data_IF_963267544558
#
_entry.id   IF_963267544558
#
_cell.length_a   1.000
_cell.length_b   1.000
_cell.length_c   1.000
_cell.angle_alpha   90.00
_cell.angle_beta   90.00
_cell.angle_gamma   90.00
#
_symmetry.space_group_name_H-M   'P 1'
#
loop_
_entity.id
_entity.type
_entity.pdbx_description
1 polymer ?
#
# COMPACT_ATOMS: atom_id res chain seq x y z
N UNK A 1 -29.82 16.15 10.81
CA UNK A 1 -29.94 14.74 10.47
C UNK A 1 -29.32 14.71 9.35
N UNK A 2 -28.29 15.05 8.85
CA UNK A 2 -28.10 14.05 7.66
C UNK A 2 -26.75 13.63 6.81
N UNK A 3 -26.57 12.23 7.80
CA UNK A 3 -25.78 11.14 7.20
C UNK A 3 -25.90 11.05 5.85
N UNK A 4 -24.64 11.99 5.46
CA UNK A 4 -23.84 11.55 4.23
C UNK A 4 -22.84 10.37 4.10
N UNK A 5 -23.88 8.90 4.40
CA UNK A 5 -23.25 8.03 4.12
C UNK A 5 -23.13 7.57 2.57
N UNK A 6 -22.46 7.86 2.15
CA UNK A 6 -22.03 8.12 0.58
C UNK A 6 -21.95 6.39 0.46
N UNK A 7 -23.10 5.52 -0.05
CA UNK A 7 -23.15 4.03 -0.73
C UNK A 7 -22.07 3.43 -0.87
N UNK A 8 -21.82 2.42 0.03
CA UNK A 8 -20.68 1.44 -0.59
C UNK A 8 -21.54 0.72 -1.36
N UNK A 9 -21.25 1.24 -2.84
CA UNK A 9 -22.18 -0.15 -4.14
C UNK A 9 -21.74 -1.41 -3.39
N UNK A 10 -22.28 -2.55 -4.16
CA UNK A 10 -21.93 -3.94 -4.01
C UNK A 10 -21.06 -4.18 -4.96
N UNK A 11 -19.61 -3.33 -4.74
CA UNK A 11 -18.39 -4.05 -5.55
C UNK A 11 -17.61 -5.45 -5.01
N UNK A 12 -17.26 -5.96 -5.56
CA UNK A 12 -16.29 -7.00 -5.46
C UNK A 12 -14.79 -5.92 -5.66
N UNK A 13 -14.18 -6.03 -5.03
CA UNK A 13 -12.96 -5.20 -5.43
C UNK A 13 -11.83 -5.81 -4.43
N UNK A 14 -10.45 -6.02 -4.73
CA UNK A 14 -9.28 -6.53 -4.59
C UNK A 14 -8.28 -5.71 -4.38
N UNK A 15 -8.01 -5.42 -3.23
CA UNK A 15 -6.41 -4.23 -3.76
C UNK A 15 -5.09 -4.94 -3.14
N UNK A 16 -4.48 -5.59 -4.17
CA UNK A 16 -2.95 -5.76 -4.01
C UNK A 16 -1.94 -4.97 -3.78
N UNK A 17 -0.92 -5.44 -3.13
CA UNK A 17 0.09 -4.69 -2.60
C UNK A 17 1.43 -5.36 -3.41
N UNK A 18 2.58 -4.89 -4.16
CA UNK A 18 3.59 -5.99 -4.83
C UNK A 18 4.28 -4.53 -4.46
N UNK A 19 5.78 -5.59 -3.40
CA UNK A 19 6.65 -4.84 -3.10
C UNK A 19 7.80 -5.15 -3.89
N UNK A 20 8.71 -4.43 -4.94
CA UNK A 20 10.15 -5.25 -5.01
C UNK A 20 11.50 -4.64 -4.37
N UNK A 21 11.76 -5.37 -2.93
CA UNK A 21 12.81 -4.72 -2.32
C UNK A 21 14.12 -5.59 -3.13
N UNK A 22 14.66 -4.50 -2.87
CA UNK A 22 16.65 -4.24 -2.96
C UNK A 22 17.14 -3.74 -1.89
N UNK A 23 18.16 -4.59 -1.37
CA UNK A 23 19.14 -4.09 -0.05
C UNK A 23 20.67 -4.07 -0.09
N UNK A 24 20.96 -3.03 0.16
CA UNK A 24 22.55 -3.04 0.26
C UNK A 24 23.15 -3.42 0.79
N UNK A 25 22.34 -3.85 2.70
CA UNK A 25 23.05 -4.74 3.51
C UNK A 25 22.27 -6.32 3.72
N UNK A 26 23.32 -7.08 4.20
CA UNK A 26 22.42 -8.73 4.05
C UNK A 26 21.51 -8.59 4.76
N UNK A 27 20.85 -8.02 6.03
CA UNK A 27 19.80 -7.84 6.39
C UNK A 27 19.03 -6.93 6.97
N UNK A 28 17.85 -6.29 6.60
CA UNK A 28 16.67 -6.69 7.75
C UNK A 28 15.11 -6.81 7.14
N UNK A 29 14.29 -8.39 8.41
CA UNK A 29 13.53 -8.77 8.00
C UNK A 29 11.98 -7.95 8.50
N UNK A 30 12.65 -7.18 9.04
CA UNK A 30 11.40 -6.11 9.88
C UNK A 30 11.13 -5.43 9.00
N UNK A 31 11.50 -4.76 7.42
CA UNK A 31 10.72 -3.48 6.98
C UNK A 31 8.85 -4.23 6.65
N UNK A 32 7.98 -2.90 7.07
CA UNK A 32 6.54 -3.40 6.77
C UNK A 32 5.86 -2.32 6.20
N UNK A 33 5.62 -2.59 4.98
CA UNK A 33 4.59 -1.54 4.38
C UNK A 33 3.32 -2.05 4.02
N UNK A 34 2.31 -1.49 4.95
CA UNK A 34 0.92 -1.86 5.13
C UNK A 34 -0.01 -1.13 4.10
N UNK A 35 -1.03 -1.31 3.44
CA UNK A 35 -2.65 -0.58 2.87
C UNK A 35 -3.41 -0.89 4.13
N UNK A 36 -3.77 0.70 4.36
CA UNK A 36 -5.06 0.25 5.52
C UNK A 36 -6.61 1.05 4.63
N UNK A 37 -7.54 1.08 4.89
CA UNK A 37 -9.00 1.11 3.72
C UNK A 37 -9.27 2.03 5.55
N UNK A 38 -9.91 3.01 4.54
CA UNK A 38 -11.02 3.99 6.38
C UNK A 38 -11.91 3.05 6.84
N UNK A 39 -12.72 2.06 5.81
CA UNK A 39 -13.14 1.16 6.92
C UNK A 39 -13.49 0.46 8.26
N UNK A 40 -14.13 0.84 9.23
CA UNK A 40 -13.97 0.97 10.43
C UNK A 40 -13.36 -0.65 10.58
N UNK A 41 -13.56 -1.59 10.11
CA UNK A 41 -13.18 -3.29 9.86
C UNK A 41 -12.32 -3.85 9.79
N UNK A 42 -11.53 -2.88 8.59
CA UNK A 42 -10.36 -3.42 7.85
C UNK A 42 -8.80 -2.96 9.05
N UNK A 43 -8.63 -3.48 8.68
CA UNK A 43 -7.13 -4.24 9.46
C UNK A 43 -6.04 -3.76 8.64
N UNK A 44 -5.02 -2.99 9.06
CA UNK A 44 -3.79 -3.17 7.56
C UNK A 44 -3.51 -4.51 7.55
N UNK A 45 -3.05 -4.07 6.33
CA UNK A 45 -2.37 -5.26 5.64
C UNK A 45 -1.24 -5.12 5.35
N UNK A 46 -0.36 -5.78 5.44
CA UNK A 46 1.42 -5.85 5.07
C UNK A 46 1.84 -6.65 4.48
N UNK A 47 2.69 -6.02 3.50
CA UNK A 47 4.04 -6.64 2.73
C UNK A 47 5.16 -6.57 3.49
N UNK A 48 6.30 -7.79 3.82
CA UNK A 48 7.71 -7.70 4.56
C UNK A 48 8.67 -7.61 3.11
N UNK A 49 9.55 -7.52 3.17
CA UNK A 49 11.03 -7.83 2.22
C UNK A 49 10.63 -9.48 2.10
N UNK A 50 10.02 -10.09 2.92
CA UNK A 50 10.34 -11.77 2.90
C UNK A 50 8.78 -12.24 2.60
N UNK A 51 8.16 -11.32 2.54
CA UNK A 51 6.42 -11.23 1.85
C UNK A 51 6.04 -10.14 0.84
N UNK A 52 7.08 -10.67 -0.57
CA UNK A 52 6.28 -8.85 -1.32
C UNK A 52 5.34 -8.89 -1.95
N UNK A 53 4.41 -9.58 -1.79
CA UNK A 53 2.63 -9.06 -1.97
C UNK A 53 1.88 -10.16 -1.10
N UNK A 54 0.81 -8.84 -0.90
CA UNK A 54 -0.16 -8.75 0.16
C UNK A 54 -1.28 -8.51 -0.91
N UNK A 55 -2.53 -9.23 -0.59
CA UNK A 55 -3.95 -9.09 -1.45
C UNK A 55 -5.33 -8.79 -0.33
N UNK A 56 -5.88 -8.14 0.06
CA UNK A 56 -7.24 -8.15 0.37
C UNK A 56 -8.77 -7.73 -0.53
N UNK A 57 -9.69 -8.68 -0.67
CA UNK A 57 -10.72 -8.56 -0.82
C UNK A 57 -11.82 -8.34 -0.43
N UNK A 58 -12.74 -7.43 -0.92
CA UNK A 58 -13.74 -6.61 -0.05
C UNK A 58 -15.02 -6.88 -1.04
N UNK A 59 -16.03 -7.00 -0.53
CA UNK A 59 -17.51 -7.11 -0.69
C UNK A 59 -18.28 -5.95 -1.24
N UNK A 60 -17.40 -5.53 -0.89
CA UNK A 60 -18.39 -3.84 -1.14
C UNK A 60 -17.62 -2.63 -1.05
N UNK A 61 -17.34 -1.54 -2.00
CA UNK A 61 -16.73 -0.30 -2.54
C UNK A 61 -17.70 0.93 -2.86
N UNK A 62 -16.97 1.65 -4.13
CA UNK A 62 -15.51 2.07 -3.63
C UNK A 62 -14.88 2.40 -2.29
N UNK A 63 -13.50 1.76 -1.90
CA UNK A 63 -12.84 2.21 -0.48
C UNK A 63 -11.90 3.38 -0.64
N UNK A 64 -11.61 4.16 0.51
CA UNK A 64 -10.92 4.97 0.42
C UNK A 64 -9.79 4.04 1.12
N UNK A 65 -8.60 4.25 0.81
CA UNK A 65 -7.40 3.59 1.33
C UNK A 65 -5.93 4.84 1.42
N UNK A 66 -5.39 4.48 2.28
CA UNK A 66 -3.89 5.28 2.67
C UNK A 66 -3.38 3.87 2.73
N UNK A 67 -1.74 4.42 2.75
CA UNK A 67 -0.34 3.57 2.83
C UNK A 67 -0.22 3.85 4.27
N UNK A 68 0.84 3.10 4.85
CA UNK A 68 1.03 3.45 6.03
C UNK A 68 3.16 2.65 6.10
N UNK A 69 3.64 2.82 6.46
CA UNK A 69 5.06 2.29 7.05
C UNK A 69 5.50 2.27 8.00
N UNK A 70 5.95 1.14 8.51
CA UNK A 70 6.77 1.07 10.15
C UNK A 70 7.57 1.48 9.97
N UNK A 71 7.70 3.07 10.94
CA UNK A 71 9.08 4.07 10.69
C UNK A 71 10.17 3.41 12.00
N UNK A 72 9.60 2.69 12.60
CA UNK A 72 10.27 2.32 14.53
C UNK A 72 12.06 1.83 14.32
N UNK A 73 11.74 0.98 12.97
CA UNK A 73 13.18 0.46 13.00
C UNK A 73 14.19 1.05 11.61
N UNK A 74 13.68 1.90 11.26
CA UNK A 74 14.21 2.52 9.70
C UNK A 74 13.82 4.09 9.71
N UNK A 75 14.83 4.71 8.88
CA UNK A 75 14.44 5.89 8.37
C UNK A 75 13.45 5.61 7.36
N UNK A 76 12.34 6.34 6.57
CA UNK A 76 11.66 6.17 5.34
C UNK A 76 12.23 7.44 4.88
N UNK A 77 12.46 7.49 3.48
CA UNK A 77 12.27 8.33 2.43
C UNK A 77 11.23 8.24 1.46
N UNK A 78 10.68 9.00 0.93
CA UNK A 78 9.92 8.95 -0.37
C UNK A 78 10.09 9.61 -1.40
N UNK A 79 10.84 9.33 -2.37
CA UNK A 79 10.91 9.49 -3.59
C UNK A 79 9.69 9.50 -4.78
N UNK A 80 9.88 10.19 -6.02
CA UNK A 80 8.91 10.22 -7.18
C UNK A 80 7.53 10.44 -6.73
N UNK A 81 6.51 9.86 -7.03
CA UNK A 81 5.29 9.40 -7.17
C UNK A 81 4.52 8.84 -5.19
N UNK A 82 6.08 7.85 -4.97
CA UNK A 82 5.81 7.39 -3.84
C UNK A 82 5.02 8.61 -2.31
N UNK A 83 5.48 9.73 -2.63
CA UNK A 83 5.46 10.61 -1.42
C UNK A 83 3.49 10.45 -1.21
N UNK A 84 3.27 10.94 -2.59
CA UNK A 84 2.05 11.07 -2.78
C UNK A 84 1.25 9.87 -2.17
N UNK A 85 1.21 8.61 -2.48
CA UNK A 85 0.55 7.38 -2.05
C UNK A 85 0.72 7.11 -0.38
N UNK A 86 1.76 7.50 0.39
CA UNK A 86 2.07 7.77 1.68
C UNK A 86 1.73 8.93 2.30
N UNK A 87 0.95 9.82 1.79
CA UNK A 87 0.84 11.24 2.65
C UNK A 87 -0.45 11.17 2.16
N UNK A 88 -1.54 10.84 1.07
CA UNK A 88 -2.60 11.20 1.02
C UNK A 88 -4.10 9.68 0.83
N UNK A 89 -4.82 10.01 1.38
CA UNK A 89 -6.10 9.26 0.98
C UNK A 89 -6.62 9.07 -0.12
N UNK A 90 -7.10 7.43 -1.07
CA UNK A 90 -6.88 7.64 -2.25
C UNK A 90 -8.49 6.55 -2.27
N UNK A 91 -9.39 6.61 -4.01
CA UNK A 91 -10.24 6.24 -3.79
C UNK A 91 -10.22 5.16 -4.45
N UNK A 92 -10.69 3.76 -4.76
CA UNK A 92 -10.93 2.81 -6.02
C UNK A 92 -11.55 3.34 -6.76
N UNK A 93 -11.93 3.20 -8.09
CA UNK A 93 -13.08 3.05 -8.93
C UNK A 93 -14.30 2.34 -8.40
N UNK A 94 -15.17 3.08 -8.92
CA UNK A 94 -16.54 2.27 -8.82
C UNK A 94 -16.58 1.43 -10.08
N UNK A 95 -16.74 -0.09 -9.32
CA UNK A 95 -17.00 -0.86 -10.18
C UNK A 95 -16.02 -2.52 -9.63
N UNK A 96 -16.51 -3.48 -10.13
CA UNK A 96 -15.85 -4.77 -9.60
C UNK A 96 -14.08 -4.68 -10.71
N UNK A 97 -13.32 -5.05 -9.77
CA UNK A 97 -11.75 -5.02 -10.25
C UNK A 97 -10.99 -5.35 -8.85
N UNK A 98 -9.68 -4.91 -9.28
CA UNK A 98 -8.35 -5.23 -8.67
C UNK A 98 -7.80 -3.59 -8.90
N UNK A 99 -7.43 -3.08 -7.37
CA UNK A 99 -6.22 -2.25 -7.34
C UNK A 99 -4.98 -2.98 -7.55
N UNK A 100 -4.12 -2.61 -8.15
CA UNK A 100 -2.66 -3.18 -8.09
C UNK A 100 -1.79 -2.17 -7.74
N UNK A 101 -1.25 -1.88 -6.42
CA UNK A 101 -0.07 -0.68 -6.18
C UNK A 101 1.33 -1.65 -5.65
N UNK A 102 2.09 -0.94 -6.88
CA UNK A 102 3.48 -1.67 -6.49
C UNK A 102 4.58 -0.53 -6.27
N UNK A 103 5.26 -1.34 -5.84
CA UNK A 103 6.60 0.02 -4.78
C UNK A 103 7.51 -0.71 -5.13
N UNK A 104 8.74 0.45 -5.30
CA UNK A 104 10.28 -0.48 -5.13
C UNK A 104 10.82 -0.10 -3.97
N UNK A 105 11.70 -0.75 -3.05
CA UNK A 105 12.00 -0.38 -1.36
C UNK A 105 13.32 -0.61 -1.50
N UNK A 106 14.74 0.04 -1.67
CA UNK A 106 15.61 0.08 -1.56
C UNK A 106 16.12 0.38 0.09
N UNK A 107 16.83 -0.70 0.84
CA UNK A 107 17.28 -0.74 2.20
C UNK A 107 18.54 -0.24 2.12
N UNK A 108 19.35 1.04 2.44
CA UNK A 108 20.28 1.73 2.40
C UNK A 108 21.23 1.33 3.58
N UNK A 109 22.34 1.64 4.05
CA UNK A 109 22.84 1.47 5.23
C UNK A 109 23.09 2.81 5.17
N UNK A 110 22.85 3.67 6.80
CA UNK A 110 22.87 4.51 6.79
C UNK A 110 23.83 4.89 8.19
N UNK A 111 25.14 4.16 8.76
CA UNK A 111 25.83 4.13 9.84
C UNK A 111 26.27 5.60 10.00
N UNK A 112 26.43 5.81 11.22
CA UNK A 112 26.06 5.18 12.86
C UNK A 112 24.23 5.66 13.06
N UNK A 113 23.49 5.71 11.74
CA UNK A 113 22.56 6.05 12.19
C UNK A 113 21.37 4.83 11.24
N UNK A 114 20.30 5.14 11.88
CA UNK A 114 18.81 3.60 11.65
C UNK A 114 19.16 3.59 9.96
N UNK A 115 19.45 2.23 9.51
CA UNK A 115 18.84 2.22 8.38
C UNK A 115 17.66 3.12 7.47
N UNK A 116 18.00 3.79 5.93
CA UNK A 116 16.90 4.04 5.57
C UNK A 116 16.37 2.76 4.51
N UNK A 117 15.07 3.05 4.14
CA UNK A 117 14.16 2.53 3.31
C UNK A 117 13.86 3.59 2.88
N UNK A 118 14.35 2.93 0.94
CA UNK A 118 13.99 4.47 0.46
C UNK A 118 12.97 3.72 -0.67
N UNK A 119 11.49 4.37 -0.64
CA UNK A 119 10.68 4.07 -2.00
C UNK A 119 10.61 4.44 -3.05
N UNK A 120 10.74 4.08 -4.41
CA UNK A 120 10.62 4.64 -5.51
C UNK A 120 9.91 3.83 -6.25
N UNK A 121 9.72 4.54 -7.70
CA UNK A 121 8.64 3.89 -8.77
C UNK A 121 7.89 3.51 -8.11
N UNK A 122 6.53 4.17 -7.29
CA UNK A 122 5.31 3.85 -6.79
C UNK A 122 4.36 3.60 -7.86
N UNK A 123 3.78 2.81 -8.71
CA UNK A 123 2.64 2.97 -8.83
C UNK A 123 1.12 2.64 -8.98
N UNK A 124 0.41 2.88 -9.38
CA UNK A 124 -1.39 2.53 -9.02
C UNK A 124 -1.66 2.18 -9.98
N UNK A 125 -2.40 0.88 -10.42
CA UNK A 125 -3.33 0.32 -11.78
C UNK A 125 -4.50 -0.04 -11.02
N UNK A 126 -5.49 0.28 -12.04
CA UNK A 126 -6.62 -0.10 -12.11
C UNK A 126 -7.02 -1.39 -12.86
N UNK A 127 -7.71 -2.78 -12.43
CA UNK A 127 -7.93 -3.81 -13.73
C UNK A 127 -9.10 -3.83 -13.04
N UNK A 128 -9.99 -3.45 -13.86
CA UNK A 128 -11.47 -3.88 -13.94
C UNK A 128 -11.48 -5.60 -13.86
N UNK A 129 -12.85 -5.65 -13.55
CA UNK A 129 -12.60 -7.44 -13.38
C UNK A 129 -13.68 -8.14 -14.99
N UNK A 130 -13.80 -6.83 -15.69
CA UNK A 130 -14.19 -7.70 -17.56
C UNK A 130 -13.22 -7.24 -18.44
N UNK A 131 -11.80 -7.70 -18.37
CA UNK A 131 -10.85 -7.24 -18.98
C UNK A 131 -10.28 -8.42 -19.65
N UNK A 132 -11.32 -9.11 -20.37
CA UNK A 132 -10.98 -10.38 -21.12
C UNK A 132 -10.41 -9.53 -22.50
#
# INVERSE_FOLDING_TARGET
MAATTGFAGNFKQTIEFNIHPSSEIIRPPYLRVCFSTTDFFDLAHCATLNKTQTSNSYSHGPKNWFLIGDGYYYHQTYLDSCYALFHMTTRTPAGDGKLVVDANITIKDHSPAAPEAVYTNCTVTWVPAGSK
#
